data_IF_017235122355
#
_entry.id   IF_017235122355
#
_cell.length_a   1.000
_cell.length_b   1.000
_cell.length_c   1.000
_cell.angle_alpha   90.00
_cell.angle_beta   90.00
_cell.angle_gamma   90.00
#
_symmetry.space_group_name_H-M   'P 1'
#
loop_
_entity.id
_entity.type
_entity.pdbx_description
1 polymer ?
#
# COMPACT_ATOMS: atom_id res chain seq x y z
N UNK A 1 -1.53 -22.59 -18.02
CA UNK A 1 -1.58 -22.55 -16.76
C UNK A 1 -1.23 -21.10 -15.88
N UNK A 2 -2.11 -20.68 -14.97
CA UNK A 2 -2.29 -19.42 -14.38
C UNK A 2 -0.86 -19.55 -13.44
N UNK A 3 -0.07 -18.94 -13.66
CA UNK A 3 0.84 -18.44 -12.56
C UNK A 3 -0.14 -17.56 -11.74
N UNK A 4 -0.90 -17.69 -10.63
CA UNK A 4 -1.61 -17.14 -9.98
C UNK A 4 -0.37 -15.91 -9.40
N UNK A 5 -1.27 -14.39 -10.19
CA UNK A 5 -0.63 -12.76 -9.58
C UNK A 5 -0.26 -13.08 -8.13
N UNK A 6 -0.64 -14.05 -7.30
CA UNK A 6 -0.71 -13.72 -5.78
C UNK A 6 1.18 -13.96 -5.79
N UNK A 7 1.65 -15.24 -6.51
CA UNK A 7 3.06 -15.54 -6.28
C UNK A 7 3.83 -14.59 -6.91
N UNK A 8 4.00 -13.59 -8.20
CA UNK A 8 4.48 -12.07 -8.45
C UNK A 8 4.67 -11.62 -7.42
N UNK A 9 3.18 -11.22 -6.82
CA UNK A 9 3.42 -9.97 -5.91
C UNK A 9 3.98 -10.36 -4.87
N UNK A 10 4.02 -11.85 -4.30
CA UNK A 10 4.76 -12.21 -3.21
C UNK A 10 6.42 -11.93 -3.21
N UNK A 11 6.72 -12.36 -4.50
CA UNK A 11 8.23 -12.54 -5.50
C UNK A 11 8.82 -11.36 -5.38
N UNK A 12 7.77 -10.10 -5.71
CA UNK A 12 8.00 -8.82 -6.23
C UNK A 12 8.29 -7.66 -4.81
N UNK A 13 7.20 -8.08 -3.80
CA UNK A 13 7.56 -7.74 -2.32
C UNK A 13 8.95 -8.27 -1.34
N UNK A 14 9.56 -9.80 -1.73
CA UNK A 14 10.21 -10.38 -1.04
C UNK A 14 11.70 -9.55 -1.62
N UNK A 15 11.73 -8.68 -3.05
CA UNK A 15 12.78 -8.65 -3.67
C UNK A 15 13.20 -7.28 -3.28
N UNK A 16 11.98 -6.60 -2.51
CA UNK A 16 12.01 -5.09 -2.27
C UNK A 16 12.19 -5.40 -0.73
N UNK A 17 12.13 -6.06 -0.10
CA UNK A 17 12.34 -6.02 1.38
C UNK A 17 14.20 -6.07 1.33
N UNK A 18 14.96 -5.32 2.16
CA UNK A 18 16.13 -5.40 2.38
C UNK A 18 16.84 -6.54 2.98
N UNK A 19 17.45 -7.57 2.60
CA UNK A 19 18.10 -8.66 3.03
C UNK A 19 18.23 -8.99 5.03
N UNK A 20 18.92 -7.51 4.93
CA UNK A 20 19.56 -7.17 6.24
C UNK A 20 18.88 -5.83 6.93
N UNK A 21 18.01 -5.72 7.94
CA UNK A 21 17.64 -4.20 8.20
C UNK A 21 18.59 -3.60 9.19
N UNK A 22 19.59 -3.24 8.82
CA UNK A 22 20.21 -2.26 9.69
C UNK A 22 19.42 -1.03 9.61
N UNK A 23 18.73 -0.37 11.11
CA UNK A 23 17.84 0.44 11.24
C UNK A 23 18.53 1.71 10.73
N UNK A 24 19.31 1.86 10.68
CA UNK A 24 20.34 2.99 10.21
C UNK A 24 20.44 3.32 8.84
N UNK A 25 20.04 2.33 7.70
CA UNK A 25 19.82 2.27 6.36
C UNK A 25 18.46 2.52 6.38
N UNK A 26 17.04 3.45 6.82
CA UNK A 26 16.07 3.43 6.29
C UNK A 26 16.30 4.02 4.36
N UNK A 27 15.76 2.96 3.42
CA UNK A 27 15.63 3.26 2.36
C UNK A 27 14.70 4.79 2.36
N UNK A 28 15.18 5.53 1.36
CA UNK A 28 14.51 6.96 0.95
C UNK A 28 13.34 6.56 0.54
N UNK A 29 13.14 5.81 -0.48
CA UNK A 29 11.49 5.18 -0.73
C UNK A 29 10.75 4.70 0.55
N UNK A 30 11.38 3.95 1.31
CA UNK A 30 10.65 4.18 2.79
C UNK A 30 10.29 5.11 3.54
N UNK A 31 11.00 5.97 4.09
CA UNK A 31 10.95 7.02 4.43
C UNK A 31 9.75 7.94 3.87
N UNK A 32 9.16 7.86 2.12
CA UNK A 32 8.53 8.54 1.33
C UNK A 32 7.46 8.20 1.50
N UNK A 33 7.17 7.00 1.93
CA UNK A 33 6.22 5.92 2.37
C UNK A 33 5.38 6.15 3.15
N UNK A 34 6.44 6.20 4.70
CA UNK A 34 6.23 7.10 6.12
C UNK A 34 5.52 8.55 6.16
N UNK A 35 5.88 9.08 5.03
CA UNK A 35 5.44 10.87 5.13
C UNK A 35 4.38 11.03 4.10
N UNK A 36 4.11 9.89 3.39
CA UNK A 36 2.77 9.88 2.62
C UNK A 36 1.32 9.40 3.00
N UNK A 37 0.68 8.87 4.53
CA UNK A 37 -0.07 8.79 5.02
C UNK A 37 -1.30 9.94 4.33
N UNK A 38 -0.88 11.01 4.27
CA UNK A 38 -1.69 12.34 3.52
C UNK A 38 -1.98 11.41 2.12
N UNK A 39 -1.18 11.13 1.21
CA UNK A 39 -1.09 11.28 -0.78
C UNK A 39 -2.14 10.24 -0.60
N UNK A 40 -1.98 8.80 0.21
CA UNK A 40 -2.78 7.78 -0.15
C UNK A 40 -4.38 8.20 0.37
N UNK A 41 -4.12 8.93 1.41
CA UNK A 41 -5.78 9.52 1.93
C UNK A 41 -6.28 10.09 0.64
N UNK A 42 -5.70 10.91 -0.20
CA UNK A 42 -6.39 11.54 -1.12
C UNK A 42 -6.40 10.72 -2.22
N UNK A 43 -5.61 10.10 -2.50
CA UNK A 43 -6.01 8.87 -3.67
C UNK A 43 -6.78 7.80 -3.51
N UNK A 44 -7.75 7.66 -1.89
CA UNK A 44 -8.85 6.99 -2.03
C UNK A 44 -9.92 7.98 -2.05
N UNK A 45 -9.61 9.23 -1.29
CA UNK A 45 -10.95 10.35 -2.18
C UNK A 45 -10.88 10.09 -3.73
N UNK A 46 -10.32 10.59 -4.38
CA UNK A 46 -9.62 10.26 -5.49
C UNK A 46 -10.50 8.76 -6.10
N UNK A 47 -10.28 8.12 -6.12
CA UNK A 47 -10.80 6.71 -5.93
C UNK A 47 -12.84 6.40 -5.87
N UNK A 48 -13.07 7.20 -4.00
CA UNK A 48 -14.11 7.63 -4.21
C UNK A 48 -15.07 8.46 -5.48
N UNK A 49 -14.67 9.62 -6.13
CA UNK A 49 -14.68 10.15 -6.98
C UNK A 49 -15.15 9.61 -8.33
N UNK A 50 -14.11 8.75 -8.65
CA UNK A 50 -13.99 8.03 -10.15
C UNK A 50 -14.80 6.71 -9.94
N UNK A 51 -14.86 6.38 -8.95
CA UNK A 51 -15.86 5.01 -8.59
C UNK A 51 -17.15 5.61 -8.57
N UNK A 52 -17.77 6.59 -8.53
CA UNK A 52 -18.89 7.11 -8.15
C UNK A 52 -20.14 6.35 -6.97
N UNK A 53 -18.62 6.11 -6.14
CA UNK A 53 -19.22 5.65 -4.66
C UNK A 53 -18.27 5.40 -3.76
N UNK A 54 -18.72 6.92 -2.51
CA UNK A 54 -18.53 7.25 -1.89
C UNK A 54 -17.62 6.12 -0.46
N UNK A 55 -18.85 4.48 -0.16
CA UNK A 55 -18.64 3.78 0.64
C UNK A 55 -16.91 2.98 -0.52
N UNK A 56 -16.65 3.07 -1.33
CA UNK A 56 -15.84 2.39 -1.76
C UNK A 56 -14.08 3.33 -1.37
N UNK A 57 -14.30 4.47 -1.60
CA UNK A 57 -13.41 5.69 -1.31
C UNK A 57 -12.67 4.92 0.62
N UNK A 58 -14.47 5.60 1.66
CA UNK A 58 -14.10 4.89 2.49
C UNK A 58 -13.66 4.07 3.29
N UNK A 59 -13.82 2.65 2.83
CA UNK A 59 -13.70 1.12 2.89
C UNK A 59 -11.78 1.53 2.72
N UNK A 60 -11.20 1.99 1.54
CA UNK A 60 -9.80 2.10 1.13
C UNK A 60 -9.15 2.98 2.07
N UNK A 61 -9.97 4.18 2.91
CA UNK A 61 -9.09 4.63 3.74
C UNK A 61 -8.93 4.07 5.35
N UNK A 62 -10.31 3.17 5.47
CA UNK A 62 -10.10 2.28 6.32
C UNK A 62 -9.05 1.12 6.80
N UNK A 63 -8.60 1.07 5.29
CA UNK A 63 -7.49 -0.14 4.85
C UNK A 63 -6.07 0.40 5.40
N UNK A 64 -6.17 1.55 4.76
CA UNK A 64 -4.79 3.07 4.91
C UNK A 64 -4.79 3.13 6.40
N UNK A 65 -5.97 3.30 7.33
CA UNK A 65 -5.96 3.37 8.77
C UNK A 65 -5.39 1.69 9.35
N UNK A 66 -6.07 1.08 8.89
CA UNK A 66 -5.64 -0.44 9.37
C UNK A 66 -3.54 -0.61 9.10
N UNK A 67 -3.30 -0.29 8.05
CA UNK A 67 -1.73 -0.32 7.89
C UNK A 67 -1.05 0.35 8.87
N UNK A 68 -1.33 1.44 9.22
CA UNK A 68 -0.84 2.45 9.94
C UNK A 68 -1.12 1.83 11.83
N UNK A 69 -1.84 1.26 11.92
CA UNK A 69 -1.99 0.72 12.97
C UNK A 69 -1.85 -0.86 13.55
N UNK A 70 -1.31 -1.49 12.15
CA UNK A 70 -0.48 -2.78 12.46
C UNK A 70 1.06 -2.38 12.41
N UNK A 71 1.84 -1.83 11.84
CA UNK A 71 3.01 -1.09 11.75
C UNK A 71 3.45 -0.66 13.00
N UNK A 72 2.57 0.59 14.09
CA UNK A 72 2.36 0.60 15.19
C UNK A 72 2.57 0.19 15.90
N UNK A 73 1.40 -1.46 16.33
CA UNK A 73 1.45 -2.48 16.86
C UNK A 73 2.56 -3.36 16.62
N UNK A 74 3.38 -3.65 15.65
CA UNK A 74 4.21 -4.56 15.23
C UNK A 74 5.45 -3.49 15.32
N UNK A 75 5.43 -2.38 15.35
CA UNK A 75 7.44 -1.61 16.20
C UNK A 75 7.37 -1.68 17.18
N UNK A 76 5.75 -1.89 17.84
CA UNK A 76 5.92 -1.56 19.54
C UNK A 76 6.56 -3.46 19.99
N UNK A 77 5.78 -4.27 19.91
CA UNK A 77 5.69 -5.44 20.47
C UNK A 77 6.25 -6.55 19.72
N UNK A 78 7.12 -6.54 18.69
CA UNK A 78 8.05 -7.45 17.83
C UNK A 78 9.57 -6.99 17.38
N UNK A 79 10.05 -7.81 17.93
CA UNK A 79 11.58 -7.91 17.56
C UNK A 79 12.04 -8.24 16.16
N UNK A 80 10.88 -8.41 15.12
CA UNK A 80 11.51 -9.34 14.10
C UNK A 80 11.23 -8.30 13.32
N UNK A 81 12.18 -7.93 12.30
CA UNK A 81 11.97 -6.72 11.54
C UNK A 81 11.45 -7.02 10.29
N UNK A 82 11.11 -8.07 10.07
CA UNK A 82 10.59 -8.16 8.34
C UNK A 82 9.31 -8.13 8.94
N UNK A 83 8.47 -8.62 10.18
CA UNK A 83 7.18 -8.80 10.81
C UNK A 83 7.03 -6.99 11.14
N UNK A 84 7.79 -6.39 11.28
CA UNK A 84 7.40 -5.09 11.69
C UNK A 84 7.32 -4.25 9.90
N UNK A 85 8.11 -4.47 9.35
CA UNK A 85 8.09 -4.23 7.55
C UNK A 85 6.89 -4.42 6.72
N UNK A 86 6.39 -5.61 7.26
CA UNK A 86 5.34 -6.17 6.03
C UNK A 86 4.10 -5.21 6.20
N UNK A 87 3.48 -4.54 6.83
CA UNK A 87 2.09 -3.79 7.31
C UNK A 87 2.84 -2.36 6.10
N UNK A 88 4.29 -1.80 6.38
CA UNK A 88 4.64 -0.53 5.23
C UNK A 88 4.75 -1.37 3.61
N UNK A 89 4.81 -2.34 3.68
CA UNK A 89 4.84 -3.17 2.02
C UNK A 89 4.01 -3.38 1.72
N UNK A 90 2.82 -3.61 2.53
CA UNK A 90 1.36 -3.87 1.92
C UNK A 90 0.53 -2.74 2.02
N UNK A 91 0.90 -1.58 2.85
CA UNK A 91 0.22 0.07 2.41
C UNK A 91 1.27 0.51 1.06
N UNK A 92 2.24 -0.06 0.56
CA UNK A 92 2.90 0.96 -0.27
C UNK A 92 2.32 0.04 -1.55
N UNK A 93 2.26 -1.39 -1.85
CA UNK A 93 1.17 -1.88 -2.43
C UNK A 93 -0.33 -1.58 -2.78
N UNK A 94 -0.54 -1.47 -1.80
CA UNK A 94 -1.87 -0.94 -1.54
C UNK A 94 -1.72 0.74 -2.42
N UNK A 95 -1.06 1.25 -1.97
CA UNK A 95 -1.48 2.37 -2.75
C UNK A 95 -0.76 2.52 -3.86
N UNK A 96 -0.16 1.65 -4.95
CA UNK A 96 -0.12 1.30 -6.06
C UNK A 96 -0.83 0.70 -6.53
N UNK A 97 -2.27 0.02 -5.73
CA UNK A 97 -3.26 -0.66 -6.37
C UNK A 97 -4.58 0.62 -6.73
N UNK A 98 -4.37 1.69 -5.95
CA UNK A 98 -5.27 2.92 -5.91
C UNK A 98 -5.05 3.51 -7.38
N UNK A 99 -3.89 3.88 -7.71
CA UNK A 99 -3.69 4.54 -8.56
C UNK A 99 -3.55 3.40 -10.11
N UNK A 100 -3.71 2.42 -9.94
CA UNK A 100 -3.85 1.18 -10.81
C UNK A 100 -5.73 1.33 -11.44
N UNK A 101 -6.23 1.56 -9.98
CA UNK A 101 -7.79 1.81 -10.13
C UNK A 101 -8.41 2.61 -10.43
N UNK A 102 -8.02 3.70 -10.09
CA UNK A 102 -8.11 5.02 -10.71
C UNK A 102 -7.72 5.39 -12.36
N UNK A 103 -6.69 5.04 -12.59
CA UNK A 103 -6.35 4.98 -14.11
C UNK A 103 -7.62 4.21 -14.65
N UNK A 104 -7.44 2.84 -14.57
CA UNK A 104 -8.66 2.17 -15.09
C UNK A 104 -10.13 2.98 -14.87
N UNK A 105 -10.18 3.12 -14.14
CA UNK A 105 -11.71 3.94 -13.75
C UNK A 105 -11.96 5.02 -14.70
N UNK A 106 -10.90 5.80 -15.14
CA UNK A 106 -10.89 7.43 -15.77
C UNK A 106 -10.82 6.43 -17.34
N UNK A 107 -9.82 5.53 -17.25
CA UNK A 107 -10.09 5.10 -19.19
C UNK A 107 -11.16 4.18 -19.93
N UNK A 108 -12.16 3.53 -18.69
CA UNK A 108 -13.62 3.03 -18.72
C UNK A 108 -14.17 4.70 -19.29
N UNK A 109 -13.96 5.43 -18.10
CA UNK A 109 -14.53 6.52 -18.74
C UNK A 109 -15.08 7.19 -19.72
N UNK A 110 -12.99 7.54 -20.44
CA UNK A 110 -12.79 8.15 -21.93
C UNK A 110 -13.62 7.35 -23.18
N UNK A 111 -14.00 6.07 -22.77
CA UNK A 111 -14.51 5.03 -23.77
C UNK A 111 -15.82 5.33 -24.09
N UNK A 112 -16.38 5.70 -23.13
CA UNK A 112 -18.11 6.16 -23.05
C UNK A 112 -18.34 7.33 -23.20
#
# INVERSE_FOLDING_TARGET
MRIGSSKFLLTVSALILPAVAYAQHISPVIAAFAVSPIVVLLLTAVLGFVSRSWLVGIAHAGLVLLWILLFGIASYWVENDYVIWTPLVLYGVHAVALVALIVRGLLRRARR
#
